data_IF_013286922477
#
_entry.id   IF_013286922477
#
_cell.length_a   1.000
_cell.length_b   1.000
_cell.length_c   1.000
_cell.angle_alpha   90.00
_cell.angle_beta   90.00
_cell.angle_gamma   90.00
#
_symmetry.space_group_name_H-M   'P 1'
#
loop_
_entity.id
_entity.type
_entity.pdbx_description
1 polymer ?
#
# COMPACT_ATOMS: atom_id res chain seq x y z
N UNK A 1 -8.56 -1.56 -2.13
CA UNK A 1 -7.59 -1.49 -3.05
C UNK A 1 -7.44 -2.89 -4.37
N UNK A 2 -8.20 -3.94 -3.61
CA UNK A 2 -8.00 -4.82 -4.86
C UNK A 2 -9.02 -4.63 -5.99
N UNK A 3 -9.85 -4.02 -6.10
CA UNK A 3 -11.25 -3.51 -7.27
C UNK A 3 -10.91 -2.07 -7.61
N UNK A 4 -9.49 -1.42 -7.66
CA UNK A 4 -9.30 -0.39 -7.94
C UNK A 4 -8.16 -1.12 -8.85
N UNK A 5 -8.11 -0.84 -10.37
CA UNK A 5 -7.42 -1.50 -11.17
C UNK A 5 -5.73 -0.91 -11.00
N UNK A 6 -5.49 -0.10 -10.42
CA UNK A 6 -4.41 1.34 -10.57
C UNK A 6 -3.57 0.79 -8.90
N UNK A 7 -4.63 0.20 -7.90
CA UNK A 7 -3.81 -0.40 -6.82
C UNK A 7 -3.37 -1.61 -7.23
N UNK A 8 -4.40 -2.35 -7.52
CA UNK A 8 -4.40 -3.94 -7.81
C UNK A 8 -2.83 -4.43 -8.48
N UNK A 9 -2.63 -3.19 -9.75
CA UNK A 9 -1.59 -3.44 -10.29
C UNK A 9 -0.14 -3.24 -9.74
N UNK A 10 -0.40 -2.52 -8.24
CA UNK A 10 0.39 -2.24 -7.35
C UNK A 10 1.04 -3.68 -6.98
N UNK A 11 -0.20 -3.74 -5.91
CA UNK A 11 -0.29 -5.40 -5.25
C UNK A 11 0.13 -6.90 -6.02
N UNK A 12 -0.18 -7.01 -6.99
CA UNK A 12 -0.21 -7.65 -8.26
C UNK A 12 1.32 -7.44 -8.60
N UNK A 13 2.19 -6.43 -9.30
CA UNK A 13 3.41 -6.32 -9.38
C UNK A 13 4.36 -7.58 -8.91
N UNK A 14 4.75 -8.19 -9.54
CA UNK A 14 6.33 -9.04 -9.28
C UNK A 14 7.75 -7.93 -9.22
N UNK A 15 7.23 -6.83 -9.56
CA UNK A 15 8.59 -5.80 -10.25
C UNK A 15 8.96 -5.26 -8.78
N UNK A 16 8.17 -5.40 -7.57
CA UNK A 16 8.17 -4.85 -5.79
C UNK A 16 8.97 -6.29 -5.21
N UNK A 17 9.77 -6.43 -4.76
CA UNK A 17 10.78 -7.28 -3.78
C UNK A 17 9.92 -7.03 -2.55
N UNK A 18 9.64 -5.29 -2.14
CA UNK A 18 9.71 -5.41 -0.67
C UNK A 18 8.19 -3.89 -0.68
N UNK A 19 7.79 -4.42 0.68
CA UNK A 19 6.47 -3.70 0.82
C UNK A 19 6.74 -3.02 2.54
N UNK A 20 6.37 -1.50 1.91
CA UNK A 20 6.33 -0.89 3.87
C UNK A 20 4.40 -0.63 4.12
N UNK A 21 3.89 -0.91 5.17
CA UNK A 21 2.78 -0.64 5.68
C UNK A 21 2.40 0.38 6.62
N UNK A 22 2.16 1.33 6.42
CA UNK A 22 1.46 2.34 8.17
C UNK A 22 0.24 2.89 8.20
N UNK A 23 0.06 2.82 9.26
CA UNK A 23 -1.70 3.09 9.72
C UNK A 23 -1.27 4.52 10.54
N UNK A 24 -2.03 5.14 10.45
CA UNK A 24 -2.47 6.26 11.02
C UNK A 24 -3.96 6.72 11.76
N UNK A 25 -4.56 6.48 12.65
CA UNK A 25 -5.41 7.16 13.51
C UNK A 25 -5.78 8.56 13.66
N UNK A 26 -6.82 9.11 13.40
CA UNK A 26 -7.10 10.42 13.76
C UNK A 26 -7.73 10.32 14.77
N UNK A 27 -8.28 11.64 15.44
CA UNK A 27 -8.66 11.80 16.41
C UNK A 27 -10.65 11.13 17.00
N UNK A 28 -11.11 11.16 15.78
CA UNK A 28 -12.24 10.46 15.39
C UNK A 28 -12.86 9.00 15.42
N UNK A 29 -11.07 8.12 15.64
CA UNK A 29 -10.91 6.90 15.12
C UNK A 29 -10.60 6.33 13.56
N UNK A 30 -11.00 7.71 12.79
CA UNK A 30 -10.83 6.54 11.45
C UNK A 30 -9.33 6.77 11.37
N UNK A 31 -9.06 5.03 10.75
CA UNK A 31 -7.70 4.55 9.91
C UNK A 31 -7.60 4.84 8.59
N UNK A 32 -6.53 5.44 8.04
CA UNK A 32 -5.73 5.60 7.36
C UNK A 32 -4.43 5.12 7.00
N UNK A 33 -4.57 4.27 5.57
CA UNK A 33 -3.33 3.54 5.49
C UNK A 33 -2.96 3.92 4.42
N UNK A 34 -1.13 3.45 4.11
CA UNK A 34 -0.74 4.18 3.02
C UNK A 34 0.18 2.51 2.88
N UNK A 35 0.28 2.00 1.60
CA UNK A 35 1.46 0.90 1.28
C UNK A 35 2.64 1.42 0.29
N UNK A 36 3.70 1.29 0.58
CA UNK A 36 4.84 1.70 -0.34
C UNK A 36 5.49 0.42 -0.66
N UNK A 37 5.25 0.15 -2.26
CA UNK A 37 6.06 -0.85 -2.76
C UNK A 37 7.11 -0.73 -3.63
N UNK A 38 8.42 -1.45 -3.43
CA UNK A 38 9.35 -0.80 -3.35
C UNK A 38 10.51 -1.69 -4.47
N UNK A 39 11.61 -1.71 -4.46
CA UNK A 39 12.62 -2.80 -5.20
C UNK A 39 14.08 -1.95 -4.62
N UNK A 40 14.72 -3.06 -3.90
CA UNK A 40 16.20 -2.54 -3.48
C UNK A 40 17.24 -1.94 -5.05
N UNK A 41 17.72 -1.29 -4.62
CA UNK A 41 18.93 -0.80 -5.85
C UNK A 41 20.10 -1.50 -6.00
#
# INVERSE_FOLDING_TARGET
WMNSPGHRNNILSRSYTEIGVGLAKNKNGVCYWTQMFMKPM
#
